data_IF_141665621778
#
_entry.id   IF_141665621778
#
_cell.length_a   1.000
_cell.length_b   1.000
_cell.length_c   1.000
_cell.angle_alpha   90.00
_cell.angle_beta   90.00
_cell.angle_gamma   90.00
#
_symmetry.space_group_name_H-M   'P 1'
#
loop_
_entity.id
_entity.type
_entity.pdbx_description
1 polymer ?
#
# COMPACT_ATOMS: atom_id res chain seq x y z
N UNK A 1 11.75 -17.88 -22.20
CA UNK A 1 11.55 -16.52 -21.49
C UNK A 1 11.22 -16.60 -19.87
N UNK A 2 11.67 -17.07 -18.97
CA UNK A 2 11.38 -17.25 -18.33
C UNK A 2 10.90 -16.28 -16.78
N UNK A 3 9.67 -16.22 -16.43
CA UNK A 3 8.98 -15.39 -15.40
C UNK A 3 9.39 -15.83 -14.03
N UNK A 4 9.77 -15.27 -12.88
CA UNK A 4 10.35 -15.84 -11.85
C UNK A 4 9.53 -14.16 -10.56
N UNK A 5 9.18 -14.68 -9.72
CA UNK A 5 8.67 -13.58 -8.46
C UNK A 5 9.81 -13.51 -7.41
N UNK A 6 10.17 -12.40 -7.29
CA UNK A 6 11.45 -12.68 -5.91
C UNK A 6 10.51 -12.56 -4.85
N UNK A 7 10.87 -13.22 -3.86
CA UNK A 7 10.17 -13.79 -2.68
C UNK A 7 10.69 -12.81 -1.49
N UNK A 8 10.49 -12.59 -0.08
CA UNK A 8 10.02 -11.92 0.88
C UNK A 8 11.57 -11.64 1.47
N UNK A 9 12.20 -12.79 0.72
CA UNK A 9 14.16 -12.90 1.37
C UNK A 9 14.96 -12.10 0.41
N UNK A 10 14.28 -12.06 -0.51
CA UNK A 10 14.86 -11.37 -2.05
C UNK A 10 15.66 -12.47 -2.83
N UNK A 11 15.17 -13.76 -3.04
CA UNK A 11 15.77 -15.09 -3.06
C UNK A 11 14.85 -14.99 -5.22
N UNK A 12 15.34 -15.26 -6.10
CA UNK A 12 14.52 -15.28 -7.03
C UNK A 12 15.27 -17.39 -7.32
N UNK A 13 14.20 -17.88 -7.81
CA UNK A 13 14.72 -19.28 -8.49
C UNK A 13 14.62 -19.62 -9.98
N UNK A 14 16.23 -19.62 -10.46
CA UNK A 14 16.05 -19.97 -11.72
C UNK A 14 16.51 -21.02 -12.61
N UNK A 15 16.41 -21.30 -13.39
CA UNK A 15 16.75 -23.09 -14.16
C UNK A 15 18.17 -22.92 -14.03
N UNK A 16 18.65 -23.92 -13.82
CA UNK A 16 20.17 -24.69 -14.19
C UNK A 16 21.04 -23.99 -12.91
N UNK A 17 20.87 -22.40 -12.09
CA UNK A 17 21.33 -22.02 -11.17
C UNK A 17 20.74 -22.49 -9.84
N UNK A 18 19.42 -22.74 -9.58
CA UNK A 18 18.86 -22.64 -8.34
C UNK A 18 18.62 -21.13 -7.66
N UNK A 19 18.62 -21.39 -6.25
CA UNK A 19 18.19 -19.82 -5.92
C UNK A 19 18.95 -18.97 -5.72
N UNK A 20 19.14 -17.60 -5.91
CA UNK A 20 20.11 -16.33 -6.42
C UNK A 20 19.11 -14.97 -5.70
N UNK A 21 20.60 -14.55 -5.11
CA UNK A 21 19.99 -13.57 -4.23
C UNK A 21 19.68 -11.88 -4.97
N UNK A 22 19.29 -11.52 -4.93
CA UNK A 22 19.21 -10.01 -5.67
C UNK A 22 18.28 -9.08 -5.02
N UNK A 23 18.01 -9.68 -3.21
CA UNK A 23 17.26 -8.05 -3.10
C UNK A 23 18.41 -7.18 -2.82
N UNK A 24 17.54 -5.95 -2.47
CA UNK A 24 18.57 -5.19 -2.35
C UNK A 24 18.80 -4.28 -3.70
N UNK A 25 19.24 -5.16 -4.82
CA UNK A 25 19.93 -4.36 -5.78
C UNK A 25 18.66 -4.07 -6.96
N UNK A 26 19.65 -3.24 -7.96
CA UNK A 26 18.48 -2.26 -8.78
C UNK A 26 18.32 -3.68 -10.09
N UNK A 27 17.19 -2.86 -10.86
CA UNK A 27 17.13 -3.85 -11.77
C UNK A 27 18.34 -4.10 -12.73
N UNK A 28 19.20 -3.18 -13.06
CA UNK A 28 20.69 -3.09 -13.57
C UNK A 28 21.27 -4.11 -12.94
N UNK A 29 21.62 -4.08 -11.51
CA UNK A 29 22.39 -4.45 -11.27
C UNK A 29 21.74 -6.12 -10.77
N UNK A 30 20.69 -6.49 -10.75
CA UNK A 30 20.47 -7.65 -11.09
C UNK A 30 20.18 -8.04 -11.96
N UNK A 31 20.49 -7.65 -13.23
CA UNK A 31 20.23 -8.51 -14.50
C UNK A 31 21.56 -8.83 -15.15
N UNK A 32 22.63 -7.93 -14.27
CA UNK A 32 23.91 -7.93 -14.83
C UNK A 32 24.77 -9.32 -14.05
N UNK A 33 24.37 -9.45 -12.51
CA UNK A 33 24.23 -10.46 -11.86
C UNK A 33 24.15 -11.79 -12.04
N UNK A 34 22.62 -11.61 -12.58
CA UNK A 34 22.12 -12.91 -13.18
C UNK A 34 22.56 -13.35 -14.29
N UNK A 35 23.05 -12.88 -15.04
CA UNK A 35 23.77 -12.86 -16.70
C UNK A 35 25.45 -13.37 -16.40
N UNK A 36 26.12 -13.03 -15.42
CA UNK A 36 27.53 -13.30 -15.35
C UNK A 36 26.98 -14.49 -14.79
N UNK A 37 26.14 -15.04 -13.68
CA UNK A 37 26.04 -16.40 -13.58
C UNK A 37 25.77 -17.35 -14.40
N UNK A 38 24.80 -17.15 -15.37
CA UNK A 38 25.00 -18.16 -16.49
C UNK A 38 26.11 -18.17 -16.92
N UNK A 39 26.61 -16.97 -17.38
CA UNK A 39 28.32 -16.67 -18.53
C UNK A 39 29.21 -17.83 -17.51
N UNK A 40 29.31 -17.71 -16.00
CA UNK A 40 30.43 -18.13 -15.38
C UNK A 40 29.62 -19.73 -15.04
N UNK A 41 29.22 -19.93 -14.98
CA UNK A 41 28.62 -21.57 -15.02
C UNK A 41 28.93 -22.52 -16.13
N UNK A 42 29.39 -21.81 -17.44
CA UNK A 42 29.54 -22.23 -18.57
C UNK A 42 28.57 -22.66 -19.45
N UNK A 43 27.63 -22.40 -19.00
CA UNK A 43 25.84 -22.74 -19.51
C UNK A 43 25.87 -22.10 -20.73
N UNK A 44 25.96 -21.07 -20.81
CA UNK A 44 25.59 -19.99 -22.36
C UNK A 44 27.21 -19.15 -22.61
N UNK A 45 27.15 -19.01 -23.59
CA UNK A 45 28.33 -18.14 -23.97
C UNK A 45 27.77 -16.62 -24.18
N UNK A 46 26.69 -16.02 -24.43
CA UNK A 46 26.14 -15.12 -24.04
C UNK A 46 24.51 -15.03 -23.30
N UNK A 47 24.04 -13.91 -22.51
CA UNK A 47 22.91 -14.13 -21.95
C UNK A 47 22.54 -13.12 -21.94
N UNK A 48 21.06 -12.44 -22.35
CA UNK A 48 20.24 -11.35 -21.93
C UNK A 48 19.47 -11.27 -21.01
N UNK A 49 19.43 -10.99 -20.43
CA UNK A 49 18.44 -10.76 -19.11
C UNK A 49 17.77 -9.16 -18.83
N UNK A 50 16.85 -9.84 -18.60
CA UNK A 50 15.81 -8.48 -18.41
C UNK A 50 14.94 -8.72 -17.30
N UNK A 51 15.32 -7.66 -16.35
CA UNK A 51 14.23 -7.86 -14.74
C UNK A 51 13.51 -6.48 -14.50
N UNK A 52 12.25 -6.84 -14.98
CA UNK A 52 11.01 -5.93 -14.91
C UNK A 52 10.39 -6.13 -13.19
N UNK A 53 10.94 -4.87 -12.53
CA UNK A 53 10.10 -4.46 -12.03
C UNK A 53 8.24 -4.38 -11.57
N UNK A 54 7.60 -5.24 -11.47
CA UNK A 54 6.03 -4.65 -11.27
C UNK A 54 5.98 -4.27 -10.57
N UNK A 55 5.65 -3.09 -10.05
CA UNK A 55 5.04 -3.18 -8.35
C UNK A 55 3.65 -3.37 -9.05
N UNK A 56 3.56 -4.67 -8.63
CA UNK A 56 2.01 -4.84 -8.19
C UNK A 56 2.07 -3.76 -6.73
N UNK A 57 1.24 -2.74 -6.73
CA UNK A 57 0.44 -1.96 -5.89
C UNK A 57 -0.30 -2.95 -5.86
N UNK A 58 -0.40 -3.71 -4.74
CA UNK A 58 -1.77 -4.20 -4.00
C UNK A 58 -2.39 -2.77 -3.79
N UNK A 59 -3.30 -2.91 -4.76
CA UNK A 59 -3.61 -1.16 -4.44
C UNK A 59 -5.34 -1.77 -2.84
N UNK A 60 -3.57 -1.31 -2.08
CA UNK A 60 -4.40 -0.75 -0.63
C UNK A 60 -5.74 -0.29 -1.09
N UNK A 61 -6.82 0.03 0.06
CA UNK A 61 -7.73 0.80 0.05
C UNK A 61 -8.19 1.19 1.66
N UNK A 62 -8.84 1.44 2.03
CA UNK A 62 -9.75 2.18 2.91
C UNK A 62 -11.03 2.53 2.51
N UNK A 63 -12.23 1.98 3.40
CA UNK A 63 -13.43 2.55 3.09
C UNK A 63 -13.77 4.03 3.81
N UNK A 64 -14.67 4.54 3.53
CA UNK A 64 -15.63 5.99 4.01
C UNK A 64 -16.79 5.90 3.46
N UNK A 65 -17.66 5.81 4.75
CA UNK A 65 -19.36 5.82 4.80
C UNK A 65 -19.46 6.89 5.68
N UNK A 66 -20.94 6.86 5.73
CA UNK A 66 -21.89 7.84 6.53
C UNK A 66 -21.84 9.24 6.03
N UNK A 67 -21.57 10.68 6.76
CA UNK A 67 -22.07 11.59 6.38
C UNK A 67 -20.71 12.58 5.64
N UNK A 68 -20.41 11.61 4.04
CA UNK A 68 -19.17 12.10 3.18
C UNK A 68 -19.93 12.32 1.93
N UNK A 69 -19.47 13.34 1.27
CA UNK A 69 -19.79 13.68 -0.20
C UNK A 69 -19.35 12.22 -1.22
N UNK A 70 -18.39 11.62 -0.91
CA UNK A 70 -17.95 10.28 -2.05
C UNK A 70 -17.85 8.98 -0.87
N UNK A 71 -18.80 8.17 -0.75
CA UNK A 71 -18.90 6.74 0.26
C UNK A 71 -18.05 6.03 -1.08
N UNK A 72 -17.58 5.42 -0.41
CA UNK A 72 -16.84 3.85 -0.87
C UNK A 72 -15.47 3.98 -0.73
N UNK A 73 -14.19 2.90 -1.08
CA UNK A 73 -13.37 2.69 -1.02
C UNK A 73 -12.36 3.68 -1.90
N UNK A 74 -11.57 3.89 -0.89
CA UNK A 74 -10.68 5.17 -1.61
C UNK A 74 -9.00 4.52 -1.35
N UNK A 75 -8.11 4.56 -2.42
CA UNK A 75 -6.86 4.50 -2.55
C UNK A 75 -6.21 4.76 -1.33
N UNK A 76 -5.31 3.77 -0.45
CA UNK A 76 -4.59 4.07 0.59
C UNK A 76 -3.07 4.36 0.11
N UNK A 77 -2.73 5.41 0.92
CA UNK A 77 -1.58 5.86 0.41
C UNK A 77 -0.53 5.71 1.72
N UNK A 78 0.43 5.47 1.93
CA UNK A 78 1.58 5.29 3.77
C UNK A 78 1.21 6.80 4.14
N UNK A 79 1.54 6.88 5.67
CA UNK A 79 1.14 7.76 6.07
C UNK A 79 -0.12 8.53 5.88
N UNK A 80 -0.80 7.85 4.97
CA UNK A 80 -2.43 8.45 5.32
C UNK A 80 -3.05 8.61 6.67
N UNK A 81 -3.41 9.64 6.95
CA UNK A 81 -4.58 10.02 8.09
C UNK A 81 -6.00 10.37 7.95
N UNK A 82 -6.80 10.48 9.29
CA UNK A 82 -8.12 9.93 9.20
C UNK A 82 -8.31 11.74 7.90
N UNK A 83 -7.83 12.70 8.38
CA UNK A 83 -8.47 14.12 7.48
C UNK A 83 -8.07 13.54 6.48
N UNK A 84 -6.82 13.54 6.07
CA UNK A 84 -6.82 13.13 4.41
C UNK A 84 -7.64 11.95 3.98
N UNK A 85 -8.20 11.35 4.50
CA UNK A 85 -9.25 10.03 3.75
C UNK A 85 -10.88 10.71 3.90
N UNK A 86 -10.81 11.53 5.24
CA UNK A 86 -12.22 12.58 4.44
C UNK A 86 -12.29 13.76 3.61
N UNK A 87 -10.99 14.28 3.33
CA UNK A 87 -10.91 15.11 2.06
C UNK A 87 -10.62 14.33 1.21
N UNK A 88 -10.36 13.26 0.81
CA UNK A 88 -9.90 12.67 -0.52
C UNK A 88 -11.56 12.34 -0.46
N UNK A 89 -12.20 12.03 0.59
CA UNK A 89 -14.24 11.21 -0.20
C UNK A 89 -14.86 13.26 0.13
N UNK A 90 -14.34 14.12 -0.18
CA UNK A 90 -14.94 15.04 -1.14
C UNK A 90 -15.19 16.12 0.26
N UNK A 91 -14.69 15.72 1.30
CA UNK A 91 -15.21 16.08 3.12
C UNK A 91 -16.40 15.71 3.60
N UNK A 92 -16.92 16.23 4.44
CA UNK A 92 -18.16 16.04 5.13
C UNK A 92 -19.45 16.52 4.66
N UNK A 93 -20.75 16.47 4.33
CA UNK A 93 -21.27 16.88 4.15
C UNK A 93 -21.84 17.70 5.18
N UNK A 94 -23.23 18.78 4.60
CA UNK A 94 -23.61 20.07 5.43
C UNK A 94 -23.88 18.99 6.80
N UNK A 95 -24.82 17.94 6.89
CA UNK A 95 -25.63 17.09 7.90
C UNK A 95 -24.36 15.88 8.71
N UNK A 96 -23.12 16.16 8.60
CA UNK A 96 -22.08 15.46 9.12
C UNK A 96 -21.99 15.94 10.91
N UNK A 97 -22.11 15.14 11.70
CA UNK A 97 -21.23 15.19 12.62
C UNK A 97 -19.90 15.59 12.77
N UNK A 98 -19.27 15.61 13.76
CA UNK A 98 -17.66 15.71 13.85
C UNK A 98 -17.19 14.65 14.62
N UNK A 99 -17.93 13.44 15.23
CA UNK A 99 -17.82 12.27 15.48
C UNK A 99 -17.70 11.30 14.54
N UNK A 100 -16.34 10.36 14.36
CA UNK A 100 -16.19 9.85 13.74
C UNK A 100 -15.77 7.97 14.29
N UNK A 101 -16.19 7.22 13.46
CA UNK A 101 -15.66 6.27 14.06
C UNK A 101 -14.52 5.01 12.99
N UNK A 102 -13.81 4.50 13.55
CA UNK A 102 -12.61 3.94 12.91
C UNK A 102 -13.01 2.32 13.38
N UNK A 103 -13.04 1.09 12.40
CA UNK A 103 -13.41 0.02 12.63
C UNK A 103 -12.15 -0.91 12.07
N UNK A 104 -11.08 -1.31 13.00
CA UNK A 104 -9.88 -2.13 12.75
C UNK A 104 -9.67 -3.09 13.05
N UNK A 105 -9.50 -3.96 12.19
CA UNK A 105 -9.97 -6.12 13.02
C UNK A 105 -10.83 -6.14 13.75
N UNK A 106 -11.84 -5.67 13.73
CA UNK A 106 -13.33 -5.65 14.44
C UNK A 106 -13.10 -5.00 15.70
N UNK A 107 -12.43 -3.84 15.72
CA UNK A 107 -12.37 -3.08 17.18
C UNK A 107 -12.59 -1.53 16.66
N UNK A 108 -13.48 -0.84 17.19
CA UNK A 108 -13.96 0.44 16.76
C UNK A 108 -13.07 1.69 17.46
N UNK A 109 -12.81 2.35 17.27
CA UNK A 109 -11.94 3.42 17.91
C UNK A 109 -13.34 4.87 17.21
N UNK A 110 -12.92 5.60 18.64
CA UNK A 110 -14.13 7.05 18.60
C UNK A 110 -12.87 8.33 18.19
N UNK A 111 -13.07 9.04 17.44
CA UNK A 111 -12.60 10.24 16.95
C UNK A 111 -13.49 11.32 16.98
N UNK A 112 -12.98 12.74 17.28
CA UNK A 112 -13.54 13.87 17.00
C UNK A 112 -12.82 14.58 15.92
N UNK A 113 -13.42 15.17 14.28
CA UNK A 113 -12.63 15.10 13.64
C UNK A 113 -12.35 16.79 13.79
N UNK A 114 -13.40 17.27 14.53
CA UNK A 114 -13.55 19.17 14.88
C UNK A 114 -12.42 19.16 15.75
N UNK A 115 -11.82 18.49 16.54
CA UNK A 115 -10.92 18.82 17.42
C UNK A 115 -9.77 18.41 17.23
N UNK A 116 -9.70 17.11 15.84
CA UNK A 116 -8.15 17.13 15.49
C UNK A 116 -7.92 18.39 14.53
N UNK A 117 -8.52 18.98 13.36
CA UNK A 117 -8.44 20.34 12.98
C UNK A 117 -7.92 21.14 13.64
N UNK A 118 -8.82 21.43 15.12
CA UNK A 118 -8.34 22.47 16.26
C UNK A 118 -6.72 22.03 16.75
N UNK A 119 -6.30 20.79 16.41
CA UNK A 119 -5.00 20.49 17.09
C UNK A 119 -5.19 20.10 18.55
N UNK A 120 -6.28 19.89 18.87
CA UNK A 120 -7.09 19.72 20.51
C UNK A 120 -6.83 18.01 20.70
N UNK A 121 -6.81 17.53 19.39
CA UNK A 121 -6.46 15.74 19.33
C UNK A 121 -5.78 15.22 18.12
N UNK A 122 -4.99 14.42 18.45
CA UNK A 122 -4.19 13.49 17.47
C UNK A 122 -4.59 13.45 15.73
N UNK A 123 -3.81 13.38 14.84
CA UNK A 123 -5.18 12.92 13.81
C UNK A 123 -4.59 11.37 13.71
N UNK A 124 -5.16 10.26 13.63
CA UNK A 124 -4.67 8.95 13.63
C UNK A 124 -4.35 8.97 12.23
N UNK A 125 -2.99 8.05 12.40
CA UNK A 125 -2.78 7.45 11.07
C UNK A 125 -3.71 6.31 10.49
N UNK A 126 -4.12 6.37 9.33
CA UNK A 126 -5.02 4.95 8.96
C UNK A 126 -3.98 3.85 8.40
N UNK A 127 -4.61 2.25 8.43
CA UNK A 127 -3.60 1.30 7.88
C UNK A 127 -4.94 0.56 6.94
N UNK A 128 -4.08 0.02 5.82
CA UNK A 128 -5.00 -0.59 5.16
C UNK A 128 -6.41 -0.89 5.47
N UNK A 129 -7.29 -1.18 5.06
CA UNK A 129 -8.45 -2.43 5.12
C UNK A 129 -9.16 -1.54 6.20
N UNK A 130 -8.97 -0.22 6.64
CA UNK A 130 -9.40 0.53 7.91
C UNK A 130 -10.81 0.87 7.34
N UNK A 131 -12.31 1.11 8.25
CA UNK A 131 -13.22 1.35 7.76
C UNK A 131 -14.22 3.00 8.28
N UNK A 132 -14.30 3.65 7.84
CA UNK A 132 -14.35 4.75 8.33
C UNK A 132 -15.75 5.69 8.09
N UNK A 133 -16.31 5.74 9.53
CA UNK A 133 -17.98 6.12 9.33
C UNK A 133 -18.14 7.38 10.15
N UNK A 134 -18.39 8.13 9.19
CA UNK A 134 -18.30 9.58 9.59
C UNK A 134 -20.39 9.61 10.10
N UNK A 135 -20.43 9.98 11.24
CA UNK A 135 -21.66 10.05 11.98
C UNK A 135 -22.47 11.76 11.02
N UNK A 136 -24.17 11.21 11.08
CA UNK A 136 -24.70 12.80 10.65
C UNK A 136 -25.32 13.19 11.85
N UNK A 137 -25.72 14.18 11.77
CA UNK A 137 -25.68 15.04 13.17
C UNK A 137 -27.56 14.74 13.39
N UNK A 138 -27.82 14.57 14.34
CA UNK A 138 -29.66 14.20 14.90
C UNK A 138 -29.81 16.01 15.20
N UNK A 139 -30.90 16.07 14.48
CA UNK A 139 -31.52 17.58 14.89
C UNK A 139 -32.44 17.44 15.55
#
# INVERSE_FOLDING_TARGET
TIEDIIDASGMVTLPLIGEFSVGGLTTSEAEKKISDAYVKGGLYKNVTTTVVCRNEVQSSVVYISGAVNKKGAIPYIDGMTLRMAIVTAGDRTPYASTDVRITRDGKISKHNIGRIENNKEIDPVLKPNDMIEVQERWL
#
